data_IF_179592293872
#
_entry.id   IF_179592293872
#
_cell.length_a   1.000
_cell.length_b   1.000
_cell.length_c   1.000
_cell.angle_alpha   90.00
_cell.angle_beta   90.00
_cell.angle_gamma   90.00
#
_symmetry.space_group_name_H-M   'P 1'
#
loop_
_entity.id
_entity.type
_entity.pdbx_description
1 polymer ?
#
# COMPACT_ATOMS: atom_id res chain seq x y z
N UNK A 1 -5.10 -9.05 12.46
CA UNK A 1 -4.24 -7.55 12.80
C UNK A 1 -3.52 -8.18 12.19
N UNK A 2 -2.20 -7.50 11.29
CA UNK A 2 -0.77 -7.92 11.26
C UNK A 2 -0.12 -8.40 12.21
N UNK A 3 0.29 -9.35 12.76
CA UNK A 3 1.41 -9.50 14.25
C UNK A 3 2.91 -9.24 13.50
N UNK A 4 3.23 -8.51 14.39
CA UNK A 4 5.04 -8.09 14.08
C UNK A 4 5.32 -8.34 15.54
N UNK A 5 5.25 -9.66 16.45
CA UNK A 5 5.52 -9.38 17.55
C UNK A 5 5.67 -11.13 17.45
N UNK A 6 6.97 -11.74 17.78
CA UNK A 6 7.28 -13.10 17.99
C UNK A 6 7.77 -13.85 19.41
N UNK A 7 6.99 -14.79 19.74
CA UNK A 7 7.15 -14.70 21.28
C UNK A 7 8.16 -16.27 20.78
N UNK A 8 9.11 -16.24 22.24
CA UNK A 8 10.39 -17.01 22.12
C UNK A 8 10.05 -17.25 23.95
N UNK A 9 10.18 -18.55 23.72
CA UNK A 9 10.53 -19.53 25.36
C UNK A 9 11.64 -19.43 24.97
N UNK A 10 12.08 -18.82 26.51
CA UNK A 10 13.84 -18.94 26.93
C UNK A 10 14.16 -19.74 28.16
N UNK A 11 14.57 -20.62 28.52
CA UNK A 11 14.63 -21.25 29.51
C UNK A 11 15.48 -20.71 30.56
N UNK A 12 16.01 -20.37 31.53
CA UNK A 12 16.58 -19.88 32.75
C UNK A 12 16.38 -20.65 33.94
N UNK A 13 17.84 -20.98 34.48
CA UNK A 13 17.93 -21.54 35.34
C UNK A 13 16.61 -23.19 35.53
N UNK A 14 15.77 -23.25 34.59
CA UNK A 14 14.92 -23.99 35.36
C UNK A 14 13.08 -23.38 35.14
N UNK A 15 14.14 -21.79 35.16
CA UNK A 15 12.65 -21.24 34.96
C UNK A 15 11.69 -20.71 33.46
N UNK A 16 10.78 -21.02 32.67
CA UNK A 16 10.27 -20.36 31.57
C UNK A 16 9.81 -19.34 31.47
N UNK A 17 10.94 -18.39 30.58
CA UNK A 17 10.50 -16.88 30.45
C UNK A 17 9.67 -16.71 28.81
N UNK A 18 8.63 -16.22 29.19
CA UNK A 18 7.82 -15.49 27.94
C UNK A 18 8.84 -14.40 27.52
N UNK A 19 9.44 -14.16 26.33
CA UNK A 19 10.14 -13.04 25.50
C UNK A 19 8.97 -12.78 24.28
N UNK A 20 8.72 -11.11 24.19
CA UNK A 20 8.49 -11.23 22.83
C UNK A 20 8.95 -9.87 22.47
N UNK A 21 9.24 -10.30 21.31
CA UNK A 21 10.32 -9.53 20.61
C UNK A 21 9.29 -8.91 19.28
N UNK A 22 9.60 -7.68 19.09
CA UNK A 22 9.05 -6.82 17.62
C UNK A 22 10.07 -7.38 16.31
N UNK A 23 9.32 -7.95 15.28
CA UNK A 23 10.51 -8.12 14.08
C UNK A 23 10.30 -6.64 13.52
N UNK A 24 11.26 -5.78 13.64
CA UNK A 24 11.78 -4.56 12.78
C UNK A 24 11.70 -4.84 11.36
N UNK A 25 12.24 -5.52 11.07
CA UNK A 25 12.11 -5.94 9.37
C UNK A 25 11.03 -6.19 8.79
N UNK A 26 10.59 -7.01 9.38
CA UNK A 26 8.63 -7.37 8.90
C UNK A 26 8.15 -6.04 8.76
N UNK A 27 8.09 -5.44 9.73
CA UNK A 27 7.57 -4.01 9.81
C UNK A 27 8.49 -3.11 8.92
N UNK A 28 9.42 -2.95 8.60
CA UNK A 28 10.01 -2.02 7.40
C UNK A 28 9.37 -2.70 6.05
N UNK A 29 9.66 -3.80 5.91
CA UNK A 29 9.20 -4.36 4.63
C UNK A 29 7.87 -4.51 4.19
N UNK A 30 6.92 -4.15 5.26
CA UNK A 30 5.56 -4.00 4.87
C UNK A 30 5.49 -2.53 5.10
N UNK A 31 5.80 -1.51 5.39
CA UNK A 31 6.16 -0.10 5.45
C UNK A 31 6.56 0.08 3.80
N UNK A 32 7.31 -0.50 3.40
CA UNK A 32 7.82 -0.13 2.30
C UNK A 32 6.76 -0.61 1.22
N UNK A 33 6.26 -2.16 1.18
CA UNK A 33 5.10 -2.16 0.55
C UNK A 33 4.21 -1.47 0.63
N UNK A 34 3.61 -0.82 1.33
CA UNK A 34 2.61 -0.57 1.87
C UNK A 34 2.70 1.56 0.71
N UNK A 35 3.77 1.64 0.90
CA UNK A 35 4.42 2.88 0.39
C UNK A 35 4.11 2.82 -1.59
N UNK A 36 5.41 1.56 -1.86
CA UNK A 36 4.70 1.35 -3.11
C UNK A 36 3.80 0.69 -3.71
N UNK A 37 2.80 0.51 -2.85
CA UNK A 37 0.70 0.51 -3.40
C UNK A 37 0.61 1.17 -3.40
N UNK A 38 0.67 2.55 -2.37
CA UNK A 38 0.44 3.57 -2.89
C UNK A 38 0.49 4.22 -4.46
N UNK A 39 2.04 4.47 -4.05
CA UNK A 39 2.58 4.95 -4.95
C UNK A 39 1.72 4.64 -6.74
N UNK A 40 1.40 3.22 -6.90
CA UNK A 40 1.09 2.59 -8.21
C UNK A 40 -0.57 2.55 -8.25
N UNK A 41 -1.06 2.83 -7.13
CA UNK A 41 -2.27 3.47 -6.76
C UNK A 41 -2.83 4.69 -7.13
N UNK A 42 -1.77 5.41 -7.12
CA UNK A 42 -2.31 7.17 -7.69
C UNK A 42 -1.18 7.16 -9.17
N UNK A 43 -1.23 6.30 -10.03
CA UNK A 43 -0.29 6.06 -11.34
C UNK A 43 -1.33 6.77 -12.23
N UNK A 44 -2.40 6.53 -11.67
CA UNK A 44 -3.12 6.67 -13.09
C UNK A 44 -3.66 8.68 -13.29
N UNK A 45 -3.49 9.09 -11.64
CA UNK A 45 -3.41 10.51 -11.29
C UNK A 45 -2.36 11.09 -11.86
N UNK A 46 -1.53 10.82 -11.40
CA UNK A 46 0.07 11.28 -11.54
C UNK A 46 0.38 11.30 -13.27
N UNK A 47 -0.55 10.47 -14.08
CA UNK A 47 -0.17 10.40 -15.85
C UNK A 47 -1.05 11.16 -16.11
N UNK A 48 -2.00 11.58 -15.61
CA UNK A 48 -3.51 12.82 -15.68
C UNK A 48 -2.89 14.29 -15.30
N UNK A 49 -2.01 14.25 -14.82
CA UNK A 49 -1.11 15.43 -14.08
C UNK A 49 -0.14 15.66 -15.61
N UNK A 50 0.59 14.68 -16.01
CA UNK A 50 1.94 15.10 -16.86
C UNK A 50 1.30 15.23 -18.25
N UNK A 51 0.14 14.77 -18.31
CA UNK A 51 -0.48 15.02 -20.06
C UNK A 51 -1.87 16.26 -19.88
N UNK A 52 -1.84 17.20 -18.44
CA UNK A 52 -2.42 17.84 -18.54
C UNK A 52 -4.08 18.03 -19.49
N UNK A 53 -4.49 16.54 -18.63
CA UNK A 53 -5.70 16.18 -19.09
C UNK A 53 -6.54 17.13 -18.71
N UNK A 54 -7.98 17.74 -19.63
CA UNK A 54 -9.14 18.40 -18.94
C UNK A 54 -9.51 17.59 -17.92
N UNK A 55 -9.69 16.54 -18.15
CA UNK A 55 -10.27 15.34 -16.92
C UNK A 55 -9.55 15.17 -15.45
N UNK A 56 -8.71 15.58 -15.21
CA UNK A 56 -7.70 15.31 -14.17
C UNK A 56 -8.50 15.15 -12.87
N UNK A 57 -9.58 16.12 -12.85
CA UNK A 57 -10.05 16.09 -11.34
C UNK A 57 -11.47 14.56 -11.47
N UNK A 58 -11.69 14.03 -12.55
CA UNK A 58 -12.27 13.20 -12.84
C UNK A 58 -11.54 12.05 -13.18
N UNK A 59 -10.35 12.03 -13.47
CA UNK A 59 -9.46 10.36 -13.40
C UNK A 59 -9.05 10.17 -11.72
N UNK A 60 -8.86 11.87 -10.95
CA UNK A 60 -8.43 11.63 -9.85
C UNK A 60 -9.61 10.54 -8.44
N UNK A 61 -10.93 11.47 -8.81
CA UNK A 61 -12.40 10.26 -8.39
C UNK A 61 -12.72 9.57 -8.75
N UNK A 62 -12.38 8.94 -10.06
CA UNK A 62 -12.63 7.55 -9.87
C UNK A 62 -11.35 6.63 -9.67
N UNK A 63 -9.97 6.85 -9.89
CA UNK A 63 -9.07 6.59 -8.90
C UNK A 63 -9.38 6.36 -7.41
N UNK A 64 -10.08 7.44 -7.02
CA UNK A 64 -10.03 7.58 -5.47
C UNK A 64 -11.56 6.41 -5.00
N UNK A 65 -12.46 6.75 -5.64
CA UNK A 65 -13.68 5.61 -5.24
C UNK A 65 -13.41 4.31 -5.58
N UNK A 66 -12.92 4.33 -7.22
CA UNK A 66 -13.23 3.23 -7.84
C UNK A 66 -11.64 2.53 -7.73
N UNK A 67 -10.31 2.53 -7.64
CA UNK A 67 -9.34 2.27 -7.88
C UNK A 67 -9.14 1.00 -6.99
N UNK A 68 -9.42 0.67 -5.70
CA UNK A 68 -9.37 -0.04 -5.33
C UNK A 68 -9.91 -1.50 -6.04
N UNK A 69 -10.84 -1.49 -7.24
CA UNK A 69 -10.92 -2.38 -8.24
C UNK A 69 -10.42 -2.28 -9.36
N UNK A 70 -10.09 -3.65 -10.21
CA UNK A 70 -9.06 -3.92 -11.01
C UNK A 70 -9.82 -2.66 -12.30
N UNK A 71 -11.24 -2.61 -12.79
CA UNK A 71 -11.74 -2.05 -13.35
C UNK A 71 -11.45 -0.61 -13.27
N UNK A 72 -11.96 -0.22 -11.99
CA UNK A 72 -11.79 0.90 -11.70
C UNK A 72 -10.23 1.84 -12.34
N UNK A 73 -9.34 1.28 -11.59
CA UNK A 73 -8.04 1.35 -12.17
C UNK A 73 -7.82 1.58 -13.52
N UNK A 74 -8.10 0.36 -14.19
CA UNK A 74 -8.42 0.59 -15.81
C UNK A 74 -8.99 1.86 -16.19
N UNK A 75 -10.32 2.27 -15.79
CA UNK A 75 -11.06 2.90 -16.46
C UNK A 75 -10.26 4.61 -16.40
N UNK A 76 -9.77 4.94 -14.87
CA UNK A 76 -8.90 5.56 -14.98
C UNK A 76 -7.75 5.86 -15.56
N UNK A 77 -7.34 4.58 -16.15
CA UNK A 77 -6.04 5.10 -16.55
C UNK A 77 -6.29 5.30 -18.23
N UNK A 78 -7.49 4.67 -18.61
CA UNK A 78 -7.64 4.88 -20.21
C UNK A 78 -8.37 6.25 -19.87
N UNK A 79 -8.72 6.85 -18.65
CA UNK A 79 -9.19 8.51 -18.66
C UNK A 79 -8.07 9.30 -18.66
N UNK A 80 -6.93 9.24 -17.94
CA UNK A 80 -5.77 9.71 -17.87
C UNK A 80 -5.04 9.85 -19.80
N UNK A 81 -4.58 8.69 -20.33
CA UNK A 81 -4.41 8.59 -21.41
C UNK A 81 -5.22 9.60 -22.48
N UNK A 82 -6.66 9.38 -22.20
CA UNK A 82 -7.30 10.45 -23.33
C UNK A 82 -7.63 11.42 -23.34
N UNK A 83 -7.07 12.24 -24.98
CA UNK A 83 -6.87 13.81 -25.12
C UNK A 83 -7.80 14.65 -24.93
#
# INVERSE_FOLDING_TARGET
>A
MINFETTKVIVVDGVEILTNTTDYGAVFVFVLCALLGIFIYFMPFCIAIIRKSTDKLAVFLVNFLFGWSILGWCVALIMAIKK
#
